data_IF_668203222878
#
_entry.id   IF_668203222878
#
_cell.length_a   1.000
_cell.length_b   1.000
_cell.length_c   1.000
_cell.angle_alpha   90.00
_cell.angle_beta   90.00
_cell.angle_gamma   90.00
#
_symmetry.space_group_name_H-M   'P 1'
#
loop_
_entity.id
_entity.type
_entity.pdbx_description
1 polymer ?
#
# COMPACT_ATOMS: atom_id res chain seq x y z
N UNK A 1 -24.02 36.32 76.92
CA UNK A 1 -24.60 36.15 75.34
C UNK A 1 -24.91 35.09 74.30
N UNK A 2 -26.13 34.45 74.96
CA UNK A 2 -26.60 33.12 74.49
C UNK A 2 -26.23 32.70 72.48
N UNK A 3 -25.19 31.89 72.34
CA UNK A 3 -24.83 31.86 70.89
C UNK A 3 -26.23 31.56 70.21
N UNK A 4 -26.83 32.01 69.27
CA UNK A 4 -28.00 31.85 68.23
C UNK A 4 -28.28 30.50 68.15
N UNK A 5 -29.44 29.66 68.63
CA UNK A 5 -29.31 27.79 67.53
C UNK A 5 -29.17 27.90 65.74
N UNK A 6 -28.42 26.57 65.84
CA UNK A 6 -28.20 26.62 64.09
C UNK A 6 -29.17 26.18 63.14
N UNK A 7 -28.84 26.64 62.17
CA UNK A 7 -30.22 26.03 61.18
C UNK A 7 -29.87 24.73 61.05
N UNK A 8 -31.70 24.26 61.23
CA UNK A 8 -31.46 22.55 60.90
C UNK A 8 -31.10 22.04 59.31
N UNK A 9 -29.88 21.70 59.42
CA UNK A 9 -29.30 21.38 58.24
C UNK A 9 -27.84 21.47 57.63
N UNK A 10 -26.99 22.09 58.58
CA UNK A 10 -25.88 22.60 58.22
C UNK A 10 -25.17 21.78 58.89
N UNK A 11 -23.78 20.76 57.95
CA UNK A 11 -23.13 19.63 58.72
C UNK A 11 -21.91 19.96 59.82
N UNK A 12 -23.04 19.49 61.04
CA UNK A 12 -22.40 19.78 62.23
C UNK A 12 -20.82 19.85 62.01
N UNK A 13 -20.29 21.09 61.82
CA UNK A 13 -18.79 21.17 61.75
C UNK A 13 -18.26 20.44 63.62
N UNK A 14 -17.29 19.52 63.06
CA UNK A 14 -16.56 19.09 64.32
C UNK A 14 -15.93 19.85 65.48
N UNK A 15 -15.28 21.33 64.41
CA UNK A 15 -15.37 22.23 65.39
C UNK A 15 -16.70 22.61 66.61
N UNK A 16 -17.88 22.27 66.49
CA UNK A 16 -19.23 22.73 67.09
C UNK A 16 -19.09 20.92 68.37
N UNK A 17 -18.10 20.39 68.61
CA UNK A 17 -18.13 19.44 69.39
C UNK A 17 -17.46 19.67 70.69
N UNK A 18 -18.03 19.01 71.88
CA UNK A 18 -16.89 19.24 73.29
C UNK A 18 -15.51 18.11 73.15
N UNK A 19 -14.94 18.37 73.76
CA UNK A 19 -13.73 17.16 73.99
C UNK A 19 -14.12 16.04 74.85
N UNK A 20 -14.95 15.64 75.20
CA UNK A 20 -15.76 14.20 75.70
C UNK A 20 -16.70 13.44 74.36
N UNK A 21 -17.07 14.48 74.01
CA UNK A 21 -17.74 13.92 72.29
C UNK A 21 -17.16 13.36 71.17
N UNK A 22 -15.65 14.36 70.89
CA UNK A 22 -14.54 13.97 70.10
C UNK A 22 -14.35 12.83 70.34
N UNK A 23 -13.47 12.73 71.90
CA UNK A 23 -13.39 11.53 72.18
C UNK A 23 -14.23 9.92 72.20
N UNK A 24 -15.51 10.22 72.07
CA UNK A 24 -16.36 9.13 72.32
C UNK A 24 -16.59 8.95 70.72
N UNK A 25 -16.34 10.05 69.52
CA UNK A 25 -16.83 10.05 67.96
C UNK A 25 -15.50 8.93 67.46
N UNK A 26 -14.67 9.33 68.02
CA UNK A 26 -13.00 8.76 68.01
C UNK A 26 -12.82 7.40 68.23
N UNK A 27 -13.78 7.11 69.47
CA UNK A 27 -13.71 5.66 69.55
C UNK A 27 -14.96 4.37 69.02
N UNK A 28 -15.98 5.74 68.43
CA UNK A 28 -17.27 5.07 67.21
C UNK A 28 -16.54 5.35 65.97
N UNK A 29 -15.89 4.34 65.28
CA UNK A 29 -15.59 4.19 63.96
C UNK A 29 -16.74 4.04 62.81
N UNK A 30 -17.72 3.25 63.23
CA UNK A 30 -19.05 3.33 62.20
C UNK A 30 -19.41 4.66 62.08
N UNK A 31 -19.79 5.41 63.62
CA UNK A 31 -19.98 7.05 63.91
C UNK A 31 -18.88 7.74 62.80
N UNK A 32 -17.68 7.45 62.74
CA UNK A 32 -16.94 8.70 62.21
C UNK A 32 -16.82 8.04 61.05
N UNK A 33 -17.06 7.10 60.19
CA UNK A 33 -17.20 6.31 58.90
C UNK A 33 -18.58 7.55 58.17
N UNK A 34 -19.71 7.22 59.30
CA UNK A 34 -20.68 7.76 58.13
C UNK A 34 -21.03 9.28 58.47
N UNK A 35 -20.01 9.72 59.06
CA UNK A 35 -19.87 11.40 59.43
C UNK A 35 -19.39 11.93 57.86
N UNK A 36 -18.01 10.80 57.91
CA UNK A 36 -17.36 11.19 56.41
C UNK A 36 -18.05 10.71 55.41
N UNK A 37 -18.46 10.19 54.88
CA UNK A 37 -19.63 9.54 53.83
C UNK A 37 -20.27 10.60 53.59
N UNK A 38 -20.78 11.70 54.72
CA UNK A 38 -22.45 12.58 54.91
C UNK A 38 -21.49 13.96 54.97
N UNK A 39 -20.23 13.82 54.78
CA UNK A 39 -19.21 15.50 54.08
C UNK A 39 -19.73 15.57 53.31
N UNK A 40 -19.19 17.01 52.80
CA UNK A 40 -19.92 17.65 51.25
C UNK A 40 -18.59 16.96 50.46
N UNK A 41 -17.33 17.04 51.19
CA UNK A 41 -16.36 16.75 50.19
C UNK A 41 -15.87 15.58 49.54
N UNK A 42 -16.42 14.84 50.72
CA UNK A 42 -16.89 13.22 50.48
C UNK A 42 -17.74 12.67 49.14
N UNK A 43 -18.94 13.79 49.33
CA UNK A 43 -20.00 13.54 48.45
C UNK A 43 -19.72 14.13 47.19
N UNK A 44 -18.66 15.23 46.67
CA UNK A 44 -18.29 15.79 45.55
C UNK A 44 -17.49 15.04 44.80
N UNK A 45 -16.55 14.05 45.70
CA UNK A 45 -15.34 13.24 44.99
C UNK A 45 -16.24 11.75 44.56
N UNK A 46 -16.86 11.54 45.26
CA UNK A 46 -18.04 10.44 44.50
C UNK A 46 -19.00 11.06 43.55
N UNK A 47 -19.71 12.14 43.52
CA UNK A 47 -20.22 12.16 42.33
C UNK A 47 -19.09 12.03 41.01
N UNK A 48 -17.67 13.17 41.24
CA UNK A 48 -16.97 13.08 40.10
C UNK A 48 -16.94 11.80 39.73
N UNK A 49 -15.75 11.09 40.72
CA UNK A 49 -15.84 9.64 40.32
C UNK A 49 -17.11 8.79 39.16
N UNK A 50 -18.49 9.10 39.56
CA UNK A 50 -19.32 8.38 39.11
C UNK A 50 -19.21 9.35 37.66
N UNK A 51 -19.33 10.17 37.94
CA UNK A 51 -19.16 11.02 36.41
C UNK A 51 -18.07 10.44 35.74
N UNK A 52 -16.83 10.53 36.15
CA UNK A 52 -15.54 10.00 35.14
C UNK A 52 -16.21 8.39 34.63
N UNK A 53 -16.54 7.62 35.38
CA UNK A 53 -17.01 6.11 35.28
C UNK A 53 -18.15 6.05 34.07
N UNK A 54 -18.47 7.20 34.04
CA UNK A 54 -20.17 7.06 33.29
C UNK A 54 -19.30 7.34 31.94
N UNK A 55 -19.10 8.74 31.90
CA UNK A 55 -18.09 8.80 31.14
C UNK A 55 -16.92 7.92 30.22
N UNK A 56 -16.05 7.35 31.02
CA UNK A 56 -15.08 5.98 30.77
C UNK A 56 -16.30 5.05 30.20
N UNK A 57 -17.03 4.86 30.47
CA UNK A 57 -18.08 3.15 30.11
C UNK A 57 -19.09 3.79 28.70
N UNK A 58 -19.23 5.23 28.64
CA UNK A 58 -19.47 5.51 27.41
C UNK A 58 -18.67 5.71 26.09
N UNK A 59 -17.64 5.60 26.12
CA UNK A 59 -16.43 6.03 25.57
C UNK A 59 -16.01 4.54 25.19
N UNK A 60 -15.94 3.66 26.11
CA UNK A 60 -15.57 2.11 26.08
C UNK A 60 -16.74 1.70 25.09
N UNK A 61 -18.15 2.19 25.26
CA UNK A 61 -19.49 1.56 24.77
C UNK A 61 -18.98 1.81 22.90
N UNK A 62 -18.80 3.20 22.45
CA UNK A 62 -18.76 4.28 21.62
C UNK A 62 -17.63 3.40 20.19
N UNK A 63 -16.06 2.63 21.52
CA UNK A 63 -14.99 2.41 20.74
C UNK A 63 -15.26 1.32 20.71
N UNK A 64 -15.63 0.19 21.47
CA UNK A 64 -16.80 -0.99 20.87
C UNK A 64 -17.78 -0.81 19.44
N UNK A 65 -18.26 -0.23 19.67
CA UNK A 65 -19.43 -0.08 18.92
C UNK A 65 -18.54 -0.10 17.39
N UNK A 66 -17.43 0.86 17.15
CA UNK A 66 -16.57 0.96 15.83
C UNK A 66 -15.90 -0.04 15.68
N UNK A 67 -15.33 -1.17 16.12
CA UNK A 67 -15.19 -2.20 15.73
C UNK A 67 -15.26 -3.09 14.62
N UNK A 68 -16.84 -3.58 14.77
CA UNK A 68 -17.30 -3.94 12.91
C UNK A 68 -16.81 -3.24 12.20
N UNK A 69 -17.36 -2.04 11.81
CA UNK A 69 -17.34 -1.31 10.93
C UNK A 69 -15.53 -1.18 11.05
N UNK A 70 -14.36 -1.34 11.77
CA UNK A 70 -13.22 -1.19 11.34
C UNK A 70 -12.31 -3.04 10.65
N UNK A 71 -13.20 -3.66 11.09
CA UNK A 71 -12.63 -4.85 10.96
C UNK A 71 -13.75 -5.35 9.39
N UNK A 72 -14.93 -4.58 9.18
CA UNK A 72 -15.52 -4.83 7.88
C UNK A 72 -14.35 -4.39 6.61
N UNK A 73 -14.13 -2.90 7.11
CA UNK A 73 -13.43 -1.96 6.29
C UNK A 73 -11.75 -2.42 6.26
N UNK A 74 -11.24 -3.32 7.63
CA UNK A 74 -10.25 -4.24 6.91
C UNK A 74 -10.32 -5.05 5.68
N UNK A 75 -11.35 -6.21 6.40
CA UNK A 75 -11.72 -6.94 5.26
C UNK A 75 -11.75 -6.99 3.95
N UNK A 76 -12.53 -5.90 3.50
CA UNK A 76 -12.67 -5.35 1.73
C UNK A 76 -11.80 -4.31 1.22
N UNK A 77 -10.99 -4.21 2.36
CA UNK A 77 -9.34 -3.67 1.89
C UNK A 77 -8.51 -4.48 1.29
N UNK A 78 -8.64 -5.76 2.34
CA UNK A 78 -7.75 -6.84 1.90
C UNK A 78 -8.39 -7.41 0.89
N UNK A 79 -9.64 -7.68 0.89
CA UNK A 79 -10.06 -8.07 -0.71
C UNK A 79 -9.42 -7.50 -1.89
N UNK A 80 -9.69 -6.10 -2.08
CA UNK A 80 -8.88 -5.34 -3.03
C UNK A 80 -7.65 -5.26 -3.27
N UNK A 81 -6.82 -5.51 -2.24
CA UNK A 81 -5.31 -5.73 -2.33
C UNK A 81 -5.39 -6.91 -3.13
N UNK A 82 -5.93 -8.21 -2.63
CA UNK A 82 -6.04 -9.42 -3.44
C UNK A 82 -6.34 -9.25 -5.06
N UNK A 83 -7.77 -8.63 -5.21
CA UNK A 83 -7.86 -8.18 -6.65
C UNK A 83 -6.51 -7.82 -7.52
N UNK A 84 -6.45 -6.67 -6.60
CA UNK A 84 -5.06 -5.55 -7.48
C UNK A 84 -4.01 -6.78 -7.82
N UNK A 85 -3.30 -7.32 -6.93
CA UNK A 85 -2.42 -8.76 -7.20
C UNK A 85 -2.41 -9.75 -7.90
N UNK A 86 -3.72 -10.22 -8.45
CA UNK A 86 -4.03 -10.63 -8.98
C UNK A 86 -4.09 -10.10 -10.56
N UNK A 87 -4.42 -8.64 -11.15
CA UNK A 87 -4.56 -8.53 -12.16
C UNK A 87 -3.63 -8.02 -12.55
N UNK A 88 -2.03 -7.31 -11.02
CA UNK A 88 -1.04 -7.32 -11.81
C UNK A 88 -0.07 -8.34 -11.94
N UNK A 89 -0.68 -9.59 -11.49
CA UNK A 89 0.07 -10.73 -11.73
C UNK A 89 -0.17 -11.03 -13.74
N UNK A 90 -1.47 -11.14 -13.84
CA UNK A 90 -2.30 -11.39 -14.76
C UNK A 90 -1.36 -10.50 -15.90
N UNK A 91 -1.43 -8.80 -15.44
CA UNK A 91 -0.88 -7.89 -16.44
C UNK A 91 1.49 -8.38 -16.70
N UNK A 92 1.56 -8.96 -15.86
CA UNK A 92 3.09 -9.54 -16.12
C UNK A 92 3.29 -11.00 -16.66
N UNK A 93 2.14 -11.81 -16.56
CA UNK A 93 2.15 -13.06 -17.33
C UNK A 93 2.13 -12.75 -18.72
N UNK A 94 1.34 -11.44 -19.26
CA UNK A 94 0.74 -11.33 -20.69
C UNK A 94 1.97 -10.42 -21.30
N UNK A 95 2.34 -9.59 -20.48
CA UNK A 95 4.02 -8.45 -20.91
C UNK A 95 4.93 -9.68 -21.35
N UNK A 96 5.28 -10.63 -20.23
CA UNK A 96 6.07 -12.32 -20.50
C UNK A 96 5.91 -12.62 -21.96
N UNK A 97 4.55 -12.97 -21.71
CA UNK A 97 4.81 -13.71 -23.33
C UNK A 97 4.89 -13.02 -24.49
N UNK A 98 4.21 -11.64 -24.98
CA UNK A 98 4.41 -10.65 -25.31
C UNK A 98 5.87 -10.44 -25.89
N UNK A 99 6.50 -10.44 -24.39
CA UNK A 99 8.44 -10.65 -25.04
C UNK A 99 8.79 -11.63 -25.73
N UNK A 100 8.40 -12.69 -24.88
CA UNK A 100 8.35 -13.74 -25.50
C UNK A 100 8.86 -14.07 -26.95
N UNK A 101 7.36 -13.81 -27.61
CA UNK A 101 6.79 -13.42 -29.02
C UNK A 101 7.55 -12.16 -29.93
N UNK A 102 7.69 -11.28 -28.99
CA UNK A 102 8.59 -10.45 -29.46
C UNK A 102 10.34 -10.29 -29.91
N UNK A 103 10.69 -11.35 -29.18
CA UNK A 103 11.89 -12.08 -29.27
C UNK A 103 11.72 -13.01 -30.31
N UNK A 104 10.59 -14.24 -30.73
CA UNK A 104 10.79 -15.02 -31.38
C UNK A 104 10.55 -14.27 -32.92
N UNK A 105 9.84 -13.29 -33.10
CA UNK A 105 9.23 -12.52 -34.48
C UNK A 105 10.20 -11.33 -34.53
N UNK A 106 10.80 -11.34 -33.60
CA UNK A 106 11.82 -9.94 -33.64
C UNK A 106 12.85 -10.10 -34.92
N UNK A 107 12.97 -8.70 -35.19
CA UNK A 107 13.90 -8.46 -36.97
C UNK A 107 15.40 -9.28 -36.69
N UNK A 108 16.18 -9.62 -35.63
CA UNK A 108 17.45 -9.90 -35.32
C UNK A 108 17.17 -11.21 -35.53
N UNK A 109 16.09 -11.89 -35.32
CA UNK A 109 16.34 -13.25 -34.93
C UNK A 109 15.69 -13.81 -36.43
N UNK A 110 14.56 -13.02 -37.11
CA UNK A 110 14.36 -12.99 -38.45
C UNK A 110 15.88 -12.96 -39.37
N UNK A 111 16.92 -11.83 -38.95
CA UNK A 111 17.70 -11.99 -39.46
C UNK A 111 18.86 -13.20 -39.89
N UNK A 112 19.02 -13.36 -38.80
CA UNK A 112 19.46 -15.15 -38.11
C UNK A 112 19.11 -16.30 -38.91
N UNK A 113 18.03 -16.13 -39.00
CA UNK A 113 17.19 -17.23 -40.11
C UNK A 113 17.44 -17.15 -41.11
N UNK A 114 17.72 -16.11 -42.34
CA UNK A 114 17.69 -15.76 -43.40
C UNK A 114 19.07 -16.06 -43.99
N UNK A 115 20.16 -15.67 -42.58
CA UNK A 115 21.37 -16.02 -42.81
C UNK A 115 21.62 -17.82 -43.06
N UNK A 116 20.77 -18.13 -41.90
CA UNK A 116 20.97 -19.54 -42.07
C UNK A 116 20.37 -20.45 -43.28
N UNK A 117 19.80 -19.93 -43.71
CA UNK A 117 18.82 -20.35 -44.89
C UNK A 117 19.76 -20.20 -46.17
N UNK A 118 20.44 -18.94 -46.04
CA UNK A 118 21.24 -18.63 -47.01
C UNK A 118 22.69 -19.45 -47.23
N UNK A 119 23.53 -19.65 -46.09
CA UNK A 119 24.55 -20.56 -45.78
C UNK A 119 24.04 -22.04 -45.94
N UNK A 120 22.77 -22.62 -45.55
CA UNK A 120 22.36 -23.81 -46.23
C UNK A 120 21.89 -23.92 -47.38
N UNK A 121 21.72 -23.50 -48.33
CA UNK A 121 21.34 -22.91 -50.13
C UNK A 121 22.65 -23.22 -50.71
N UNK A 122 23.24 -22.37 -49.92
CA UNK A 122 24.96 -22.04 -50.76
C UNK A 122 26.09 -23.40 -50.64
N UNK A 123 25.70 -24.08 -49.26
CA UNK A 123 26.47 -25.27 -49.12
C UNK A 123 26.08 -26.15 -49.79
N UNK A 124 24.34 -26.63 -50.26
CA UNK A 124 23.42 -27.42 -51.25
C UNK A 124 24.09 -27.04 -52.32
N UNK A 125 24.39 -25.89 -52.81
CA UNK A 125 24.74 -25.92 -54.28
C UNK A 125 26.38 -26.10 -54.65
N UNK A 126 27.16 -25.90 -53.39
CA UNK A 126 28.39 -26.80 -53.35
C UNK A 126 28.29 -27.64 -53.54
N UNK A 127 27.64 -28.52 -52.82
CA UNK A 127 28.01 -30.23 -52.75
C UNK A 127 27.22 -30.57 -54.45
N UNK A 128 26.24 -30.19 -54.49
CA UNK A 128 25.34 -30.52 -56.18
C UNK A 128 26.71 -30.22 -56.94
N UNK A 129 27.55 -29.05 -56.72
CA UNK A 129 28.24 -28.93 -57.81
C UNK A 129 29.73 -29.83 -57.60
N UNK A 130 30.08 -30.80 -56.57
CA UNK A 130 31.04 -31.37 -56.23
C UNK A 130 30.42 -32.55 -56.90
N UNK A 131 29.41 -33.43 -56.15
CA UNK A 131 28.99 -34.48 -56.95
C UNK A 131 29.26 -34.53 -58.72
N UNK A 132 28.47 -33.39 -59.23
CA UNK A 132 28.51 -33.48 -61.11
C UNK A 132 30.15 -33.60 -61.41
N UNK A 133 31.13 -32.44 -60.77
CA UNK A 133 32.19 -33.05 -61.21
C UNK A 133 32.91 -34.54 -60.87
N UNK A 134 32.49 -35.14 -59.42
CA UNK A 134 32.63 -36.30 -59.93
C UNK A 134 32.02 -37.29 -60.47
N UNK A 135 31.28 -36.87 -61.21
CA UNK A 135 30.09 -37.61 -62.25
C UNK A 135 29.30 -38.18 -61.46
N UNK A 136 28.78 -38.36 -60.46
CA UNK A 136 27.58 -39.00 -59.85
C UNK A 136 26.59 -38.60 -60.33
N UNK A 137 26.56 -37.61 -60.79
CA UNK A 137 24.96 -36.90 -61.06
C UNK A 137 24.87 -36.88 -62.84
N UNK A 138 23.95 -37.32 -63.68
CA UNK A 138 23.90 -36.79 -65.11
C UNK A 138 23.40 -35.29 -65.28
N UNK A 139 23.71 -34.66 -66.39
CA UNK A 139 23.90 -32.93 -66.86
C UNK A 139 22.09 -32.63 -65.97
N UNK A 140 21.35 -33.36 -66.79
CA UNK A 140 19.58 -32.69 -66.26
C UNK A 140 19.13 -32.94 -64.44
N UNK A 141 19.87 -33.35 -64.43
CA UNK A 141 19.35 -33.56 -62.77
C UNK A 141 20.40 -32.59 -62.03
N UNK A 142 21.58 -32.64 -62.24
CA UNK A 142 22.12 -31.35 -61.82
C UNK A 142 22.15 -30.14 -61.68
N UNK A 143 21.55 -30.10 -63.27
CA UNK A 143 20.83 -28.40 -63.31
C UNK A 143 19.64 -28.22 -62.85
N UNK A 144 18.60 -29.14 -62.86
CA UNK A 144 17.18 -29.00 -62.13
C UNK A 144 17.41 -28.26 -60.64
N UNK A 145 18.66 -29.60 -59.89
CA UNK A 145 18.62 -29.21 -58.34
C UNK A 145 19.69 -28.04 -58.00
N UNK A 146 20.42 -27.82 -58.72
CA UNK A 146 21.35 -26.56 -58.71
C UNK A 146 20.58 -25.45 -58.80
N UNK A 147 20.32 -24.85 -59.94
CA UNK A 147 19.09 -24.16 -60.61
C UNK A 147 18.16 -23.91 -59.28
N UNK A 148 17.77 -24.66 -58.71
CA UNK A 148 16.48 -24.87 -57.44
C UNK A 148 17.17 -24.30 -55.94
N UNK A 149 18.83 -24.60 -55.62
CA UNK A 149 19.60 -24.18 -54.72
C UNK A 149 20.03 -23.01 -54.94
N UNK A 150 20.64 -22.63 -56.23
CA UNK A 150 20.60 -21.19 -56.44
C UNK A 150 19.39 -19.88 -56.54
N UNK A 151 18.54 -20.71 -56.86
CA UNK A 151 17.28 -19.62 -56.83
C UNK A 151 16.60 -19.05 -55.36
N UNK A 152 17.01 -20.48 -54.32
CA UNK A 152 16.70 -20.21 -52.79
C UNK A 152 18.04 -19.25 -52.22
N UNK A 153 19.15 -19.13 -52.89
CA UNK A 153 20.15 -18.67 -52.77
C UNK A 153 19.94 -17.52 -52.48
N UNK A 154 19.89 -16.74 -53.71
CA UNK A 154 19.26 -15.82 -54.35
C UNK A 154 18.51 -14.58 -53.79
N UNK A 155 17.29 -15.44 -53.55
CA UNK A 155 16.30 -15.09 -52.79
C UNK A 155 16.47 -14.87 -51.29
N UNK A 156 17.03 -15.68 -50.60
CA UNK A 156 17.00 -15.29 -49.19
C UNK A 156 18.03 -14.29 -48.74
N UNK A 157 19.41 -14.08 -49.79
CA UNK A 157 20.20 -13.05 -50.25
C UNK A 157 19.46 -11.60 -50.13
N UNK A 158 18.69 -11.67 -50.79
CA UNK A 158 18.25 -10.45 -51.57
C UNK A 158 16.74 -9.83 -50.28
N UNK A 159 16.20 -11.04 -49.94
CA UNK A 159 15.36 -10.75 -48.66
C UNK A 159 16.44 -9.96 -47.31
N UNK A 160 17.70 -11.10 -46.80
CA UNK A 160 18.77 -10.67 -45.92
C UNK A 160 19.09 -8.57 -46.18
N UNK A 161 19.15 -8.83 -47.27
CA UNK A 161 19.65 -7.30 -47.68
C UNK A 161 18.71 -6.11 -47.51
N UNK A 162 16.96 -6.30 -48.25
CA UNK A 162 16.32 -5.71 -48.08
C UNK A 162 15.74 -5.56 -46.31
N UNK A 163 15.89 -6.65 -45.28
CA UNK A 163 15.89 -6.57 -43.96
C UNK A 163 16.87 -5.42 -43.42
N UNK A 164 17.85 -5.97 -44.13
CA UNK A 164 19.04 -4.97 -43.45
C UNK A 164 18.88 -3.52 -43.73
N UNK A 165 18.04 -3.32 -44.80
CA UNK A 165 18.15 -2.10 -45.21
C UNK A 165 16.58 -1.55 -44.42
N UNK A 166 15.83 -1.94 -44.61
CA UNK A 166 15.24 -1.84 -43.64
C UNK A 166 15.42 -0.64 -42.44
N UNK A 167 15.99 -2.37 -41.15
CA UNK A 167 16.56 -2.00 -40.21
C UNK A 167 17.49 -0.72 -40.00
N UNK A 168 18.20 -0.55 -41.19
CA UNK A 168 19.29 0.56 -41.08
C UNK A 168 18.14 1.82 -41.17
N UNK A 169 17.57 2.04 -42.19
CA UNK A 169 16.77 3.35 -42.38
C UNK A 169 15.58 3.54 -40.89
N UNK A 170 15.34 2.59 -40.35
CA UNK A 170 14.83 2.71 -39.01
C UNK A 170 15.59 2.94 -37.80
N UNK A 171 16.89 3.08 -38.02
CA UNK A 171 18.09 3.42 -37.05
C UNK A 171 18.60 5.15 -37.01
N UNK A 172 18.41 5.33 -38.57
CA UNK A 172 18.96 6.38 -39.08
C UNK A 172 18.12 7.37 -38.51
N UNK A 173 18.91 8.66 -37.63
CA UNK A 173 17.90 9.43 -37.05
C UNK A 173 18.42 10.88 -37.58
N UNK A 174 18.75 10.77 -39.06
CA UNK A 174 18.49 12.39 -39.91
C UNK A 174 17.64 12.10 -41.61
N UNK A 175 16.95 13.39 -41.14
CA UNK A 175 17.00 13.74 -42.57
C UNK A 175 15.32 14.90 -42.42
N UNK A 176 15.10 15.64 -41.99
CA UNK A 176 14.22 16.46 -42.29
C UNK A 176 14.86 17.51 -43.89
N UNK A 177 13.96 17.70 -44.60
CA UNK A 177 14.13 18.70 -45.65
C UNK A 177 13.53 20.12 -44.89
N UNK A 178 14.86 21.10 -44.84
CA UNK A 178 14.41 22.44 -44.04
C UNK A 178 13.58 23.38 -44.67
N UNK A 179 12.59 22.88 -43.64
CA UNK A 179 11.17 23.81 -43.80
C UNK A 179 10.95 24.89 -42.19
N UNK A 180 11.95 25.82 -42.09
CA UNK A 180 11.91 26.79 -41.17
C UNK A 180 10.49 26.39 -39.90
N UNK A 181 11.37 26.47 -38.89
CA UNK A 181 11.23 26.81 -37.25
C UNK A 181 12.06 26.29 -36.39
N UNK A 182 11.98 27.64 -34.97
CA UNK A 182 13.32 26.82 -34.50
C UNK A 182 11.94 26.49 -32.70
N UNK A 183 11.60 24.95 -32.40
CA UNK A 183 11.57 25.10 -30.89
C UNK A 183 11.90 23.71 -30.45
N UNK A 184 13.15 23.44 -29.63
CA UNK A 184 13.96 22.48 -29.26
C UNK A 184 12.71 21.49 -28.13
N UNK A 185 12.89 20.31 -28.52
CA UNK A 185 12.33 19.51 -27.47
C UNK A 185 12.23 18.09 -27.65
N UNK A 186 13.59 17.55 -27.62
CA UNK A 186 14.25 16.27 -27.33
C UNK A 186 13.48 15.44 -26.97
N UNK A 187 13.47 13.96 -27.12
CA UNK A 187 12.69 12.67 -26.76
C UNK A 187 12.66 11.50 -27.18
N UNK A 188 13.94 10.81 -27.47
CA UNK A 188 13.60 9.52 -28.07
C UNK A 188 12.81 8.58 -28.07
N UNK A 189 12.01 8.07 -28.37
CA UNK A 189 11.18 6.81 -27.32
C UNK A 189 11.69 5.41 -28.18
N UNK A 190 12.40 4.84 -27.14
CA UNK A 190 12.92 3.71 -27.44
C UNK A 190 11.38 2.95 -26.83
N UNK A 191 10.92 1.71 -27.31
CA UNK A 191 9.90 0.79 -26.55
C UNK A 191 10.57 0.56 -25.87
N UNK A 192 9.86 1.30 -24.77
CA UNK A 192 9.75 0.90 -22.99
C UNK A 192 8.67 0.27 -23.02
N UNK A 193 8.84 -1.29 -22.68
CA UNK A 193 7.49 -1.58 -22.03
C UNK A 193 6.61 -1.18 -21.67
N UNK A 194 5.21 -1.12 -21.53
CA UNK A 194 4.19 -0.08 -20.54
C UNK A 194 4.87 0.25 -19.28
N UNK A 195 5.31 0.80 -18.52
CA UNK A 195 5.89 0.91 -17.11
C UNK A 195 4.27 1.38 -16.95
N UNK A 196 3.76 0.92 -16.86
CA UNK A 196 2.05 0.41 -15.73
C UNK A 196 2.83 1.05 -14.45
N UNK A 197 2.97 2.31 -13.88
CA UNK A 197 3.28 3.05 -12.87
C UNK A 197 2.12 2.60 -12.31
N UNK A 198 1.37 1.73 -11.47
CA UNK A 198 0.15 2.24 -10.65
C UNK A 198 1.34 2.48 -9.56
N UNK A 199 0.89 3.89 -9.44
CA UNK A 199 1.31 4.74 -8.34
C UNK A 199 0.59 4.54 -7.02
N UNK A 200 0.53 3.35 -6.40
CA UNK A 200 -0.80 3.80 -5.47
C UNK A 200 0.72 3.06 -4.45
N UNK A 201 1.09 4.50 -3.25
CA UNK A 201 1.98 4.42 -1.90
C UNK A 201 0.89 3.29 -1.04
N UNK A 202 1.21 2.64 -1.04
CA UNK A 202 0.87 1.38 0.23
C UNK A 202 0.25 2.53 1.40
N UNK A 203 -0.40 2.62 1.54
CA UNK A 203 -1.04 3.52 2.80
C UNK A 203 -0.85 2.36 4.25
N UNK A 204 0.52 2.13 4.41
CA UNK A 204 0.69 1.47 5.40
C UNK A 204 0.76 -0.68 4.73
N UNK A 205 2.02 -0.70 4.64
CA UNK A 205 2.52 -2.03 4.39
C UNK A 205 3.15 -2.03 6.07
N UNK A 206 2.21 -2.39 7.37
CA UNK A 206 3.09 -2.52 8.50
C UNK A 206 3.31 -4.15 8.33
N UNK A 207 4.68 -4.58 8.38
CA UNK A 207 4.84 -6.19 8.88
C UNK A 207 4.03 -6.60 9.19
N UNK A 208 3.53 -7.81 9.07
CA UNK A 208 2.47 -8.85 9.78
C UNK A 208 3.29 -9.40 11.29
N UNK A 209 5.10 -9.18 11.74
CA UNK A 209 6.01 -9.35 12.43
C UNK A 209 5.19 -8.41 13.35
N UNK A 210 4.50 -7.07 13.27
CA UNK A 210 4.52 -5.89 13.98
C UNK A 210 3.29 -5.63 14.11
N UNK A 211 2.19 -6.57 14.10
CA UNK A 211 0.45 -7.07 15.10
C UNK A 211 1.36 -7.60 16.12
N UNK A 212 2.28 -6.71 17.59
CA UNK A 212 1.46 -7.06 18.51
C UNK A 212 0.11 -6.88 19.05
N UNK A 213 -0.20 -7.84 19.48
CA UNK A 213 -1.61 -7.95 19.95
C UNK A 213 -1.28 -7.12 21.47
N UNK A 214 -2.52 -5.95 21.21
CA UNK A 214 -2.69 -5.26 22.16
C UNK A 214 -2.88 -5.85 23.44
N UNK A 215 -0.98 -5.69 24.38
CA UNK A 215 -0.95 -6.11 25.48
C UNK A 215 -1.68 -5.37 26.16
N UNK A 216 -3.16 -6.33 26.59
CA UNK A 216 -3.73 -6.38 27.62
C UNK A 216 -2.94 -6.27 29.20
N UNK A 217 -2.56 -4.92 29.63
CA UNK A 217 -1.76 -4.89 30.87
C UNK A 217 -2.30 -5.54 31.95
N UNK A 218 -0.59 -6.07 32.75
CA UNK A 218 -1.15 -7.11 33.88
C UNK A 218 -1.80 -6.81 34.61
N UNK A 219 -2.65 -6.61 35.48
CA UNK A 219 -3.18 -5.83 36.75
C UNK A 219 -2.21 -5.58 37.03
N UNK A 220 -1.35 -4.35 37.40
CA UNK A 220 -0.51 -3.87 38.39
C UNK A 220 -1.28 -3.10 39.75
N UNK A 221 -1.31 -3.27 40.61
CA UNK A 221 -1.82 -2.47 41.55
C UNK A 221 -1.26 -0.76 41.32
N UNK A 222 -2.40 -0.49 41.49
CA UNK A 222 -2.27 1.02 41.94
C UNK A 222 -1.22 1.24 42.73
N UNK A 223 -0.73 2.30 42.19
CA UNK A 223 0.22 3.06 43.30
C UNK A 223 -0.76 3.93 44.03
N UNK A 224 -0.20 3.91 45.58
CA UNK A 224 -1.39 5.15 46.13
C UNK A 224 -0.89 6.60 46.27
N UNK A 225 -2.18 7.34 45.73
CA UNK A 225 -1.85 8.56 45.63
C UNK A 225 -1.37 9.53 47.21
N UNK A 226 -0.01 9.87 46.94
CA UNK A 226 0.55 10.75 47.85
C UNK A 226 1.14 12.10 47.45
N UNK A 227 -0.18 12.82 48.00
CA UNK A 227 0.24 14.68 47.42
C UNK A 227 0.91 15.25 46.85
N UNK A 228 1.15 16.48 46.67
CA UNK A 228 0.77 17.90 45.49
C UNK A 228 1.97 18.19 45.24
N UNK A 229 2.80 18.26 43.87
CA UNK A 229 3.16 19.72 43.08
C UNK A 229 2.71 20.56 42.42
N UNK A 230 3.29 21.92 42.58
CA UNK A 230 2.51 22.69 41.93
C UNK A 230 3.09 23.44 40.42
N UNK A 231 2.38 23.53 39.74
CA UNK A 231 2.93 24.36 38.60
C UNK A 231 3.34 23.54 37.01
N UNK A 232 3.18 23.76 35.61
CA UNK A 232 2.19 25.48 35.50
C UNK A 232 1.09 25.32 34.41
N UNK A 233 0.31 25.80 34.37
CA UNK A 233 -0.93 26.06 33.47
C UNK A 233 -0.75 25.38 31.87
N UNK A 234 -0.94 24.45 31.59
CA UNK A 234 -1.47 23.75 29.97
C UNK A 234 -3.17 24.05 29.57
N UNK A 235 -3.26 24.51 28.76
CA UNK A 235 -4.79 24.82 28.47
C UNK A 235 -5.53 23.69 27.74
N UNK A 236 -6.25 23.14 28.02
CA UNK A 236 -6.86 21.74 27.49
C UNK A 236 -7.22 22.11 26.00
N UNK A 237 -6.55 21.05 24.80
CA UNK A 237 -7.04 20.92 23.67
C UNK A 237 -8.36 20.52 23.41
N UNK A 238 -9.16 21.55 23.10
CA UNK A 238 -10.83 20.26 22.82
C UNK A 238 -10.74 19.17 21.32
N UNK A 239 -11.15 18.10 21.49
CA UNK A 239 -11.35 18.04 20.30
C UNK A 239 -12.24 17.91 19.18
N UNK A 240 -11.44 17.84 18.51
CA UNK A 240 -12.10 18.79 16.86
C UNK A 240 -12.75 17.55 16.57
N UNK A 241 -14.09 17.62 15.96
CA UNK A 241 -15.13 16.88 15.55
C UNK A 241 -14.16 16.71 14.29
N UNK A 242 -14.33 14.98 13.74
CA UNK A 242 -14.65 14.46 12.62
C UNK A 242 -15.54 14.82 11.64
N UNK A 243 -15.62 16.07 10.76
CA UNK A 243 -16.35 16.36 9.47
C UNK A 243 -16.81 15.05 8.54
N UNK A 244 -17.95 14.96 9.11
CA UNK A 244 -18.85 13.82 8.38
C UNK A 244 -18.71 14.62 7.07
N UNK A 245 -17.93 14.37 5.89
CA UNK A 245 -18.57 14.22 4.15
C UNK A 245 -19.72 14.28 3.79
N UNK A 246 -20.59 14.53 3.88
CA UNK A 246 -21.81 13.63 3.34
C UNK A 246 -21.21 13.62 1.50
N UNK A 247 -21.85 12.80 1.02
CA UNK A 247 -21.74 12.72 -0.51
C UNK A 247 -23.10 13.57 -1.19
N UNK A 248 -22.37 14.47 -1.90
CA UNK A 248 -23.34 14.89 -3.03
C UNK A 248 -24.71 14.58 -3.86
N UNK A 249 -25.47 14.97 -3.94
CA UNK A 249 -26.78 14.46 -4.91
C UNK A 249 -26.14 14.75 -6.36
N UNK A 250 -26.21 13.90 -7.20
CA UNK A 250 -25.88 13.99 -8.94
C UNK A 250 -27.66 14.37 -9.09
N UNK A 251 -27.05 15.60 -9.16
CA UNK A 251 -28.09 16.06 -10.24
C UNK A 251 -28.34 15.43 -11.81
N UNK A 252 -29.52 15.50 -12.47
CA UNK A 252 -29.88 14.86 -13.63
C UNK A 252 -29.59 15.53 -14.61
#
# INVERSE_FOLDING_TARGET
>A
MARPPAPPGAPRCFGALSTGQLRALLQDEPRLQRAVRLSKKFQALQREREERLAANSALARDNLALRPRLEDGKAALAIKYQELREVREACRAKLRRLEAYLEECGPQRALGRLRAALDASEAEAETQMQRFLAHEVPLDAFLESFCRSRARSHVSRTQLEKLQELLQRGRDPEGEPQGLNPASGRGAASPKAPQLRCGFVPAVLVPAAAVVPFAVPPKRRLPALGQPQPAPHAAPLSPRPFRRREPEPLQP
#
